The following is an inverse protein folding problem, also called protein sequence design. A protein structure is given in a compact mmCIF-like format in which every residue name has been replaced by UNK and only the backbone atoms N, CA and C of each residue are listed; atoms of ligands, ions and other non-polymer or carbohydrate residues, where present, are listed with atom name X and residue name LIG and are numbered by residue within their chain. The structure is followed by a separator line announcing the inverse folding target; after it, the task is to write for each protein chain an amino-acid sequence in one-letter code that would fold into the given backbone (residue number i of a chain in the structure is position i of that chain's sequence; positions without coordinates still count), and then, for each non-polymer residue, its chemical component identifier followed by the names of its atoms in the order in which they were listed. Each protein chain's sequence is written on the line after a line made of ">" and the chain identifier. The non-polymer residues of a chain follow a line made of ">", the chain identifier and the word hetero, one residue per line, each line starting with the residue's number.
data_IF_433956733957
#
_entry.id   IF_433956733957
#
_cell.length_a   1.000
_cell.length_b   1.000
_cell.length_c   1.000
_cell.angle_alpha   90.00
_cell.angle_beta   90.00
_cell.angle_gamma   90.00
#
_symmetry.space_group_name_H-M   'P 1'
#
loop_
_entity.id
_entity.type
_entity.pdbx_description
1 polymer ?
#
# COMPACT_ATOMS: atom_id res chain seq x y z
N UNK A 1 9.83 37.31 -19.63
CA UNK A 1 9.70 35.68 -19.77
C UNK A 1 10.74 34.49 -19.49
N UNK A 2 10.48 33.74 -18.30
CA UNK A 2 11.63 32.85 -17.72
C UNK A 2 10.65 32.78 -16.03
N UNK A 3 9.82 33.10 -16.05
CA UNK A 3 9.58 32.50 -14.50
C UNK A 3 8.56 31.32 -14.34
N UNK A 4 7.99 31.06 -15.41
CA UNK A 4 7.08 29.52 -15.75
C UNK A 4 7.45 28.79 -15.13
N UNK A 5 7.04 27.84 -14.08
CA UNK A 5 7.40 26.82 -13.24
C UNK A 5 7.50 25.29 -14.34
N UNK A 6 8.49 25.14 -14.70
CA UNK A 6 9.31 23.83 -15.74
C UNK A 6 9.02 22.47 -14.57
N UNK A 7 8.30 21.74 -14.71
CA UNK A 7 7.99 20.48 -14.08
C UNK A 7 9.18 19.50 -14.82
N UNK A 8 10.03 18.99 -13.55
CA UNK A 8 11.25 18.06 -14.28
C UNK A 8 11.10 16.73 -13.29
N UNK A 9 10.61 15.82 -13.64
CA UNK A 9 10.30 14.50 -13.02
C UNK A 9 11.61 14.29 -12.42
N UNK A 10 12.96 14.30 -12.39
CA UNK A 10 13.90 13.62 -11.37
C UNK A 10 14.72 14.91 -10.82
N UNK A 11 13.96 16.12 -10.78
CA UNK A 11 14.10 17.56 -10.11
C UNK A 11 13.27 17.90 -9.28
N UNK A 12 11.98 17.31 -9.35
CA UNK A 12 10.88 17.56 -8.84
C UNK A 12 9.81 16.57 -8.01
N UNK A 13 9.26 15.66 -8.45
CA UNK A 13 8.92 14.35 -7.80
C UNK A 13 9.84 13.19 -7.46
N UNK A 14 10.74 12.93 -8.07
CA UNK A 14 11.42 11.91 -7.42
C UNK A 14 12.01 12.44 -6.29
N UNK A 15 13.10 13.38 -5.80
CA UNK A 15 13.24 13.62 -3.97
C UNK A 15 12.06 14.08 -3.21
N UNK A 16 10.67 14.16 -3.85
CA UNK A 16 9.84 14.78 -3.01
C UNK A 16 9.53 13.82 -1.90
N UNK A 17 9.15 14.64 -0.62
CA UNK A 17 9.64 13.97 0.58
C UNK A 17 8.03 13.93 0.75
N UNK A 18 7.27 13.13 0.20
CA UNK A 18 6.26 12.43 0.78
C UNK A 18 5.43 11.72 1.64
N UNK A 19 4.52 12.17 2.78
CA UNK A 19 4.42 11.76 3.76
C UNK A 19 4.28 10.43 3.88
N UNK A 20 4.73 10.09 5.29
CA UNK A 20 4.17 8.88 5.49
C UNK A 20 2.42 8.37 5.90
N UNK A 21 2.07 8.19 5.07
CA UNK A 21 0.51 7.91 5.16
C UNK A 21 0.26 6.69 6.09
N UNK A 22 -0.92 6.86 7.13
CA UNK A 22 -1.56 5.45 7.03
C UNK A 22 -2.36 4.97 5.68
N UNK A 23 -2.81 4.03 6.20
CA UNK A 23 -4.10 3.14 4.79
C UNK A 23 -5.42 4.18 5.19
N UNK A 24 -5.69 4.27 5.62
CA UNK A 24 -6.78 5.17 6.37
C UNK A 24 -6.36 6.39 5.64
N UNK A 25 -5.65 7.21 5.88
CA UNK A 25 -5.39 8.43 5.65
C UNK A 25 -4.97 8.37 3.12
N UNK A 26 -4.53 7.54 3.03
CA UNK A 26 -3.83 6.75 1.71
C UNK A 26 -5.22 6.97 1.28
N UNK A 27 -6.41 6.29 1.78
CA UNK A 27 -7.96 5.81 0.99
C UNK A 27 -8.67 7.14 1.09
N UNK A 28 -8.36 8.05 2.24
CA UNK A 28 -9.19 9.37 2.41
C UNK A 28 -8.56 10.34 0.99
N UNK A 29 -7.29 10.47 1.08
CA UNK A 29 -6.32 11.17 0.15
C UNK A 29 -6.89 10.58 -1.39
N UNK A 30 -6.68 9.84 -1.55
CA UNK A 30 -7.32 8.98 -3.08
C UNK A 30 -8.84 9.38 -3.33
N UNK A 31 -9.70 9.10 -2.09
CA UNK A 31 -10.43 9.59 -2.61
C UNK A 31 -11.57 10.70 -2.90
N UNK A 32 -10.54 11.93 -1.99
CA UNK A 32 -10.79 13.48 -1.92
C UNK A 32 -10.00 13.97 -4.11
N UNK A 33 -9.17 12.70 -4.14
CA UNK A 33 -8.51 13.15 -5.18
C UNK A 33 -9.36 12.77 -6.48
N UNK A 34 -9.83 11.57 -6.63
CA UNK A 34 -11.05 11.45 -7.41
C UNK A 34 -12.20 12.03 -7.68
N UNK A 35 -12.73 12.30 -6.54
CA UNK A 35 -13.65 13.58 -6.51
C UNK A 35 -13.80 14.57 -7.21
N UNK A 36 -12.31 14.97 -7.17
CA UNK A 36 -11.57 16.27 -7.35
C UNK A 36 -11.52 16.20 -9.07
N UNK A 37 -10.94 14.90 -9.62
CA UNK A 37 -10.71 14.57 -10.76
C UNK A 37 -11.62 14.63 -11.59
N UNK A 38 -12.90 13.93 -11.19
CA UNK A 38 -14.26 13.55 -11.37
C UNK A 38 -15.41 14.49 -11.77
N UNK A 39 -14.85 15.58 -10.78
CA UNK A 39 -15.32 17.61 -11.04
C UNK A 39 -14.75 18.17 -12.38
N UNK A 40 -13.75 17.92 -12.31
CA UNK A 40 -13.20 18.78 -13.80
C UNK A 40 -13.47 18.17 -15.06
N UNK A 41 -13.47 16.94 -14.29
CA UNK A 41 -14.22 16.13 -16.04
C UNK A 41 -15.05 16.55 -16.49
N UNK A 42 -16.22 16.37 -15.91
CA UNK A 42 -17.87 16.59 -15.72
C UNK A 42 -18.24 17.63 -15.97
N UNK A 43 -17.14 19.01 -15.38
CA UNK A 43 -17.77 20.21 -15.67
C UNK A 43 -17.00 20.68 -17.57
N UNK A 44 -16.27 20.37 -17.94
CA UNK A 44 -15.18 20.39 -18.92
C UNK A 44 -15.86 20.06 -19.90
N UNK A 45 -16.75 18.15 -19.71
CA UNK A 45 -17.61 17.83 -20.71
C UNK A 45 -18.59 18.44 -21.17
N UNK A 46 -19.43 19.09 -19.90
CA UNK A 46 -20.34 19.64 -20.29
C UNK A 46 -20.49 21.19 -20.61
N UNK A 47 -18.94 21.94 -20.67
CA UNK A 47 -18.67 23.21 -21.27
C UNK A 47 -17.82 23.37 -22.04
N UNK A 48 -17.66 22.94 -23.45
CA UNK A 48 -16.97 23.12 -23.88
C UNK A 48 -15.61 24.54 -24.22
N UNK A 49 -16.70 25.46 -23.64
CA UNK A 49 -15.55 26.55 -23.87
C UNK A 49 -14.90 27.09 -22.40
N UNK A 50 -14.79 26.12 -21.66
CA UNK A 50 -13.91 25.69 -20.23
C UNK A 50 -12.81 25.30 -20.27
N UNK A 51 -11.73 25.60 -20.11
CA UNK A 51 -10.37 24.85 -20.01
C UNK A 51 -9.78 24.90 -18.57
N UNK A 52 -9.14 24.03 -18.78
CA UNK A 52 -8.23 23.41 -17.25
C UNK A 52 -8.07 24.82 -16.74
N UNK A 53 -6.46 25.34 -17.10
CA UNK A 53 -6.29 26.85 -16.96
C UNK A 53 -7.59 27.77 -16.87
N UNK A 54 -8.24 27.91 -17.22
CA UNK A 54 -9.44 28.52 -17.42
C UNK A 54 -9.94 28.75 -15.81
N UNK A 55 -10.05 27.78 -15.30
CA UNK A 55 -11.02 27.02 -14.08
C UNK A 55 -9.67 27.53 -13.23
N UNK A 56 -8.58 27.24 -12.92
CA UNK A 56 -7.56 27.50 -12.05
C UNK A 56 -7.27 28.73 -11.87
N UNK A 57 -7.29 29.75 -12.82
CA UNK A 57 -6.52 31.30 -13.01
C UNK A 57 -8.12 31.73 -12.37
N UNK A 58 -9.42 31.20 -12.35
CA UNK A 58 -10.65 32.16 -11.41
C UNK A 58 -10.34 31.58 -10.22
N UNK A 59 -10.09 30.48 -9.88
CA UNK A 59 -9.50 29.38 -8.45
C UNK A 59 -8.47 30.36 -7.89
N UNK A 60 -7.62 30.94 -8.71
CA UNK A 60 -6.81 31.75 -8.07
C UNK A 60 -7.46 32.76 -7.35
N UNK A 61 -7.60 33.35 -8.34
CA UNK A 61 -8.51 34.76 -8.08
C UNK A 61 -8.90 34.85 -6.60
N UNK A 62 -9.92 33.81 -6.74
CA UNK A 62 -10.69 33.73 -5.52
C UNK A 62 -9.99 33.14 -4.03
N UNK A 63 -8.82 32.48 -4.36
CA UNK A 63 -8.00 32.06 -2.95
C UNK A 63 -7.29 33.55 -2.97
N UNK A 64 -6.96 34.45 -3.58
CA UNK A 64 -6.64 35.94 -3.31
C UNK A 64 -7.30 36.85 -2.70
N UNK A 65 -8.80 36.65 -2.05
CA UNK A 65 -9.69 37.34 -1.89
C UNK A 65 -10.54 38.01 -2.84
N UNK A 66 -11.03 37.95 -4.24
CA UNK A 66 -11.41 38.26 -4.87
C UNK A 66 -12.78 37.76 -4.33
N UNK A 67 -13.79 38.53 -5.14
CA UNK A 67 -15.03 38.05 -4.36
C UNK A 67 -15.65 37.75 -6.20
N UNK A 68 -17.01 36.70 -5.76
CA UNK A 68 -17.60 37.03 -7.10
C UNK A 68 -18.36 37.98 -7.94
N UNK A 69 -18.41 38.41 -7.22
CA UNK A 69 -19.18 39.90 -7.24
C UNK A 69 -17.99 40.91 -8.39
N UNK A 70 -16.73 40.49 -7.50
CA UNK A 70 -14.93 41.47 -8.40
C UNK A 70 -15.04 40.81 -9.31
N UNK A 71 -15.22 39.85 -10.02
CA UNK A 71 -15.31 38.84 -11.23
C UNK A 71 -15.71 39.56 -12.87
N UNK A 72 -14.96 39.44 -13.73
CA UNK A 72 -15.55 40.26 -14.73
C UNK A 72 -16.69 38.84 -15.90
N UNK A 73 -17.15 39.25 -16.77
CA UNK A 73 -18.35 38.52 -17.00
C UNK A 73 -17.89 37.04 -17.76
N UNK A 74 -16.52 36.89 -18.17
CA UNK A 74 -15.79 36.07 -18.53
C UNK A 74 -15.23 35.08 -17.35
N UNK A 75 -14.93 35.57 -16.28
CA UNK A 75 -14.03 34.74 -15.04
C UNK A 75 -15.53 34.41 -14.32
N UNK A 76 -16.67 35.27 -14.34
CA UNK A 76 -18.02 35.06 -13.77
C UNK A 76 -18.59 33.77 -14.73
N UNK A 77 -18.77 34.16 -15.94
CA UNK A 77 -19.21 32.48 -16.74
C UNK A 77 -18.46 31.26 -16.23
N UNK A 78 -16.74 31.59 -16.38
CA UNK A 78 -16.26 30.41 -15.55
C UNK A 78 -16.13 30.20 -14.21
N UNK A 79 -16.61 30.92 -13.63
CA UNK A 79 -17.22 30.67 -12.32
C UNK A 79 -18.18 29.41 -11.97
N UNK A 80 -19.27 30.57 -12.59
CA UNK A 80 -20.50 29.36 -12.91
C UNK A 80 -20.53 27.92 -13.64
N UNK A 81 -20.36 28.05 -14.45
CA UNK A 81 -20.32 26.77 -15.27
C UNK A 81 -19.17 25.90 -14.77
N UNK A 82 -17.82 26.67 -14.56
CA UNK A 82 -17.04 25.60 -13.80
C UNK A 82 -17.38 25.10 -12.43
N UNK A 83 -18.24 25.36 -11.79
CA UNK A 83 -18.56 25.04 -10.69
C UNK A 83 -16.91 25.60 -9.42
N UNK A 84 -16.65 26.70 -9.51
CA UNK A 84 -15.34 26.89 -9.10
C UNK A 84 -15.53 26.85 -7.84
N UNK A 85 -16.17 27.59 -6.74
CA UNK A 85 -16.49 26.82 -5.72
C UNK A 85 -16.16 25.51 -4.84
N UNK A 86 -17.03 24.08 -5.61
CA UNK A 86 -16.98 23.48 -5.60
C UNK A 86 -15.30 22.60 -5.86
N UNK A 87 -15.06 23.26 -6.47
CA UNK A 87 -13.30 23.26 -7.15
C UNK A 87 -12.31 23.40 -5.80
N UNK A 88 -12.82 24.38 -5.72
CA UNK A 88 -11.72 25.22 -4.02
C UNK A 88 -12.28 24.38 -2.58
N UNK A 89 -13.59 24.01 -2.74
CA UNK A 89 -13.45 23.01 -1.35
C UNK A 89 -12.69 21.26 -1.78
N UNK A 90 -12.79 21.12 -2.58
CA UNK A 90 -12.07 20.08 -2.82
C UNK A 90 -10.97 20.06 -2.63
N UNK A 91 -10.10 21.08 -2.89
CA UNK A 91 -8.76 21.36 -3.22
C UNK A 91 -8.23 21.75 -1.17
N UNK A 92 -9.62 22.18 -0.84
CA UNK A 92 -9.15 22.74 0.70
C UNK A 92 -9.26 21.16 1.46
N UNK A 93 -10.14 20.18 1.33
CA UNK A 93 -10.22 19.06 1.91
C UNK A 93 -8.94 18.29 1.52
N UNK A 94 -8.12 18.44 0.32
CA UNK A 94 -6.89 17.54 -0.15
C UNK A 94 -6.03 18.20 0.85
N UNK A 95 -5.50 19.89 0.44
CA UNK A 95 -5.30 20.18 1.85
C UNK A 95 -4.76 20.14 3.35
N UNK A 96 -6.00 19.64 3.62
CA UNK A 96 -5.98 19.69 4.90
C UNK A 96 -5.83 17.99 5.16
N UNK A 97 -6.47 17.22 4.46
CA UNK A 97 -6.09 15.29 4.44
C UNK A 97 -4.74 15.45 4.37
N UNK A 98 -3.85 16.10 3.57
CA UNK A 98 -2.05 15.75 3.07
C UNK A 98 -1.41 16.74 4.62
N UNK A 99 -1.92 17.44 4.96
CA UNK A 99 -1.60 18.20 6.00
C UNK A 99 -1.37 17.37 7.24
N UNK A 100 -2.38 16.84 7.18
CA UNK A 100 -2.53 15.73 8.67
C UNK A 100 -2.11 14.85 8.39
N UNK A 101 -1.93 13.67 7.14
CA UNK A 101 -0.48 13.05 6.94
C UNK A 101 0.74 13.28 7.17
N UNK A 102 0.96 14.49 7.03
CA UNK A 102 2.22 15.07 6.85
C UNK A 102 2.61 15.80 8.82
N UNK A 103 1.49 15.42 9.40
CA UNK A 103 1.61 15.66 10.99
C UNK A 103 1.72 17.40 11.30
N UNK A 104 0.97 18.11 10.00
CA UNK A 104 1.01 20.03 10.18
C UNK A 104 0.32 20.60 10.25
N UNK A 105 0.29 21.35 10.62
CA UNK A 105 -1.11 22.70 10.48
C UNK A 105 -1.14 22.76 9.05
N UNK A 106 -2.80 23.06 9.02
CA UNK A 106 -2.79 23.33 7.46
C UNK A 106 -2.64 24.73 7.19
N UNK A 107 -3.01 25.29 8.03
CA UNK A 107 -2.57 26.96 7.92
C UNK A 107 -0.99 27.42 8.34
N UNK A 108 -0.34 27.10 7.90
CA UNK A 108 1.14 26.48 7.50
C UNK A 108 1.91 27.80 6.71
N UNK A 109 2.75 28.69 7.03
CA UNK A 109 2.91 29.96 5.76
C UNK A 109 3.63 28.91 5.05
N UNK A 110 3.58 29.41 3.27
CA UNK A 110 4.66 29.43 2.58
C UNK A 110 6.04 29.11 2.91
N UNK A 111 6.87 29.29 3.42
CA UNK A 111 8.21 29.44 3.57
C UNK A 111 8.48 28.72 5.03
N UNK A 112 7.65 28.52 5.80
CA UNK A 112 7.46 27.13 6.73
C UNK A 112 7.46 25.77 6.18
N UNK A 113 6.24 25.59 5.10
CA UNK A 113 6.01 24.24 4.45
C UNK A 113 7.72 23.93 3.62
N UNK A 114 7.71 24.87 3.04
CA UNK A 114 9.26 24.82 2.38
C UNK A 114 10.32 24.32 3.44
N UNK A 115 10.48 24.81 4.20
CA UNK A 115 11.52 24.46 5.10
C UNK A 115 11.01 23.37 6.29
N UNK A 116 10.28 22.94 6.04
CA UNK A 116 10.06 21.26 6.35
C UNK A 116 10.21 20.50 5.63
N UNK A 117 10.20 20.82 4.27
CA UNK A 117 10.14 19.97 2.84
C UNK A 117 11.60 19.13 2.91
N UNK A 118 12.39 21.05 3.12
CA UNK A 118 13.90 20.79 2.54
C UNK A 118 14.43 19.78 4.21
N UNK A 119 13.89 20.26 5.43
CA UNK A 119 14.72 19.18 6.21
C UNK A 119 14.00 17.87 5.90
N UNK A 120 12.86 17.35 5.86
CA UNK A 120 12.51 15.50 5.78
C UNK A 120 13.38 15.67 4.17
N UNK A 121 13.52 16.12 3.08
CA UNK A 121 14.65 15.53 2.13
C UNK A 121 15.76 15.11 2.37
N UNK A 122 16.30 16.12 3.20
CA UNK A 122 18.00 16.21 4.01
C UNK A 122 17.72 15.18 4.73
N UNK A 123 16.68 14.77 5.61
CA UNK A 123 16.60 13.10 6.28
C UNK A 123 16.55 11.70 5.80
N UNK A 124 15.14 12.40 4.59
CA UNK A 124 15.31 11.01 3.73
C UNK A 124 16.76 10.75 3.01
N UNK A 125 17.40 11.68 2.45
CA UNK A 125 18.82 11.19 1.91
C UNK A 125 19.82 11.00 2.92
N UNK A 126 19.70 11.19 4.03
CA UNK A 126 20.91 10.25 4.94
C UNK A 126 20.12 9.42 5.14
N UNK A 127 18.84 8.79 5.08
CA UNK A 127 18.33 7.42 5.46
C UNK A 127 18.87 6.76 4.50
N UNK A 128 18.66 7.01 2.83
CA UNK A 128 18.85 6.41 1.80
C UNK A 128 20.56 6.07 1.76
N UNK A 129 21.50 6.90 1.93
CA UNK A 129 22.51 6.50 2.22
C UNK A 129 22.94 5.71 3.00
N UNK A 130 22.28 5.59 4.43
CA UNK A 130 22.70 4.56 4.99
C UNK A 130 21.69 2.87 4.65
N UNK A 131 21.27 2.77 3.31
CA UNK A 131 20.56 1.74 2.95
C UNK A 131 18.85 1.75 3.39
N UNK A 132 18.46 3.00 3.83
CA UNK A 132 17.11 2.51 4.39
C UNK A 132 16.14 3.37 3.26
N UNK A 133 15.18 3.16 2.66
CA UNK A 133 14.43 3.81 1.43
C UNK A 133 12.85 3.42 1.88
N UNK A 134 12.30 4.78 1.92
CA UNK A 134 11.04 4.72 2.51
C UNK A 134 10.08 4.26 1.16
N UNK A 135 10.23 3.56 0.75
CA UNK A 135 8.74 2.70 -0.02
C UNK A 135 7.82 3.23 -0.03
N UNK A 136 7.11 3.81 -0.83
CA UNK A 136 5.99 4.77 -1.10
C UNK A 136 4.52 3.62 -1.36
N UNK A 137 4.81 2.40 -2.13
CA UNK A 137 3.95 1.78 -1.93
C UNK A 137 4.93 0.02 -2.38
N UNK A 138 5.48 -0.22 -1.18
CA UNK A 138 6.27 -1.41 -0.77
C UNK A 138 5.62 -2.61 -1.47
N UNK A 139 4.92 -2.77 -1.70
CA UNK A 139 3.85 -4.21 -2.35
C UNK A 139 4.29 -3.75 -4.25
N UNK A 140 4.67 -2.90 -4.26
CA UNK A 140 4.54 -2.56 -5.69
C UNK A 140 6.27 -2.39 -6.32
N UNK A 141 6.71 -1.55 -5.35
CA UNK A 141 8.47 -1.35 -5.68
C UNK A 141 9.67 -1.92 -4.92
N UNK A 142 9.28 -3.05 -3.77
CA UNK A 142 10.47 -3.87 -3.24
C UNK A 142 10.28 -4.89 -4.35
N UNK A 143 9.57 -5.61 -4.88
CA UNK A 143 9.92 -6.71 -5.93
C UNK A 143 10.59 -6.22 -7.03
N UNK A 144 10.39 -5.25 -7.15
CA UNK A 144 10.56 -4.56 -8.72
C UNK A 144 12.59 -3.67 -8.31
N UNK A 145 12.17 -3.32 -7.31
CA UNK A 145 13.74 -2.33 -7.14
C UNK A 145 14.35 -2.43 -5.89
N UNK A 146 13.70 -3.25 -4.97
CA UNK A 146 14.20 -3.48 -3.39
C UNK A 146 15.70 -4.95 -3.65
N UNK A 147 16.36 -4.30 -2.96
CA UNK A 147 17.50 -5.05 -2.34
C UNK A 147 17.22 -6.48 -2.23
N UNK A 148 17.72 -7.78 -2.53
CA UNK A 148 17.41 -8.79 -1.86
C UNK A 148 16.94 -9.12 -0.62
N UNK A 149 17.60 -8.65 0.25
CA UNK A 149 17.13 -8.37 1.74
C UNK A 149 15.78 -8.05 1.71
N UNK A 150 15.21 -6.65 1.17
CA UNK A 150 13.91 -6.27 1.50
C UNK A 150 13.49 -7.22 1.20
N UNK A 151 12.86 -7.69 -0.10
CA UNK A 151 12.14 -9.29 -0.97
C UNK A 151 11.99 -9.81 0.04
N UNK A 152 13.28 -10.76 0.45
CA UNK A 152 12.99 -11.50 1.53
C UNK A 152 12.06 -11.05 2.67
N UNK A 153 12.15 -9.83 3.61
CA UNK A 153 11.62 -9.37 4.69
C UNK A 153 10.23 -8.99 3.83
N UNK A 154 9.64 -8.65 2.72
CA UNK A 154 8.24 -8.54 2.54
C UNK A 154 7.84 -9.81 2.27
N UNK A 155 8.27 -10.85 1.93
CA UNK A 155 8.01 -12.32 1.91
C UNK A 155 7.37 -12.58 2.95
N UNK A 156 8.56 -12.94 3.73
CA UNK A 156 8.28 -13.15 5.13
C UNK A 156 6.78 -12.35 6.06
N UNK A 157 6.72 -11.55 5.99
CA UNK A 157 5.59 -10.64 5.86
C UNK A 157 4.52 -10.73 5.63
N UNK A 158 4.49 -11.36 3.97
CA UNK A 158 3.30 -11.78 3.64
C UNK A 158 2.60 -13.16 3.85
N UNK A 159 3.74 -13.84 4.47
CA UNK A 159 3.30 -15.16 4.87
C UNK A 159 2.74 -15.51 5.74
N UNK A 160 2.70 -14.40 6.78
CA UNK A 160 2.36 -14.50 7.96
C UNK A 160 3.53 -14.44 9.62
N UNK A 161 4.87 -13.97 9.34
CA UNK A 161 5.66 -13.72 10.43
C UNK A 161 5.55 -14.66 11.08
N UNK A 162 6.43 -15.71 11.30
CA UNK A 162 6.92 -16.68 11.65
C UNK A 162 7.58 -17.62 10.84
N UNK A 163 8.89 -17.18 10.07
CA UNK A 163 9.89 -17.62 9.72
C UNK A 163 10.69 -17.23 10.52
N UNK A 164 11.73 -17.85 11.41
CA UNK A 164 12.88 -17.73 12.39
C UNK A 164 13.82 -17.91 11.18
N UNK A 165 14.20 -16.88 10.69
CA UNK A 165 15.65 -16.86 10.06
C UNK A 165 16.12 -18.32 9.29
N UNK A 166 16.00 -18.61 8.32
CA UNK A 166 16.45 -20.09 7.47
C UNK A 166 17.73 -20.25 7.42
N UNK A 167 18.72 -20.70 8.80
CA UNK A 167 20.12 -21.34 8.19
C UNK A 167 19.77 -21.89 7.12
N UNK A 168 20.57 -22.05 6.18
CA UNK A 168 20.77 -23.05 5.07
C UNK A 168 20.89 -24.56 5.81
N UNK A 169 20.60 -25.61 5.62
CA UNK A 169 20.33 -26.74 6.43
C UNK A 169 19.52 -27.30 7.50
N UNK A 170 19.18 -25.84 8.25
CA UNK A 170 18.47 -26.08 9.52
C UNK A 170 17.08 -26.68 8.85
N UNK A 171 16.51 -27.96 9.74
CA UNK A 171 15.06 -28.12 9.65
C UNK A 171 14.57 -27.23 10.48
N UNK A 172 13.08 -27.26 9.98
CA UNK A 172 12.27 -25.83 10.65
C UNK A 172 11.68 -26.50 11.78
N UNK A 173 11.45 -25.25 12.52
CA UNK A 173 10.84 -25.52 13.99
C UNK A 173 9.32 -25.98 13.89
N UNK A 174 8.71 -26.63 14.19
CA UNK A 174 7.32 -26.82 14.29
C UNK A 174 5.98 -25.98 14.74
N UNK A 175 5.62 -24.97 14.19
CA UNK A 175 4.93 -24.39 15.24
C UNK A 175 3.32 -24.17 15.94
N UNK A 176 3.81 -23.54 16.71
CA UNK A 176 2.37 -23.46 18.19
C UNK A 176 1.08 -23.22 18.10
N UNK A 177 0.64 -22.51 16.72
CA UNK A 177 -0.72 -22.12 16.62
C UNK A 177 -1.36 -23.25 15.79
N UNK A 178 -2.64 -23.25 15.68
CA UNK A 178 -3.19 -23.98 15.21
C UNK A 178 -3.37 -24.22 13.82
N UNK A 179 -3.70 -22.59 13.19
CA UNK A 179 -3.64 -22.17 12.13
C UNK A 179 -2.64 -22.20 11.24
N UNK A 180 -1.65 -21.96 11.60
CA UNK A 180 -0.36 -22.03 11.04
C UNK A 180 0.71 -23.79 10.90
N UNK A 181 -0.38 -24.57 11.66
CA UNK A 181 0.17 -26.10 12.05
C UNK A 181 -0.60 -26.63 10.46
N UNK A 182 -1.58 -26.55 10.14
CA UNK A 182 -2.85 -26.35 9.64
C UNK A 182 -2.04 -25.77 8.24
N UNK A 183 -1.79 -25.13 7.71
CA UNK A 183 -1.14 -24.24 6.53
C UNK A 183 0.00 -25.28 6.29
N UNK A 184 1.26 -25.45 7.30
CA UNK A 184 2.22 -26.22 7.39
C UNK A 184 1.97 -27.90 6.93
N UNK A 185 1.14 -28.40 7.34
CA UNK A 185 0.61 -29.75 7.17
C UNK A 185 -0.10 -30.02 5.54
N UNK A 186 -0.44 -29.08 5.32
CA UNK A 186 -1.54 -28.95 3.99
C UNK A 186 -0.13 -28.78 3.09
N UNK A 187 1.08 -27.69 3.31
CA UNK A 187 1.80 -27.34 2.16
C UNK A 187 2.51 -28.67 2.08
N UNK A 188 3.18 -29.26 2.73
CA UNK A 188 3.95 -30.78 3.20
C UNK A 188 3.38 -31.53 2.38
N UNK A 189 1.97 -32.07 2.53
CA UNK A 189 1.01 -32.69 1.74
C UNK A 189 0.84 -32.43 -0.01
N UNK A 190 0.79 -31.02 -0.19
CA UNK A 190 0.66 -30.39 -1.80
C UNK A 190 2.14 -30.65 -2.38
N UNK A 191 2.94 -30.04 -1.72
CA UNK A 191 4.54 -30.32 -2.12
C UNK A 191 5.16 -31.58 -2.24
N UNK A 192 4.97 -32.71 -1.40
CA UNK A 192 5.10 -34.37 -1.88
C UNK A 192 4.40 -34.77 -2.84
N UNK A 193 3.22 -34.16 -3.60
CA UNK A 193 2.58 -34.46 -4.75
C UNK A 193 1.78 -36.10 -4.43
N UNK A 194 1.92 -36.89 -2.90
CA UNK A 194 1.75 -38.19 -2.88
C UNK A 194 1.45 -38.36 -0.86
N UNK A 195 0.73 -39.43 -0.50
CA UNK A 195 -0.20 -39.76 0.65
C UNK A 195 1.72 -40.07 1.66
N UNK A 196 1.60 -38.91 2.65
CA UNK A 196 2.35 -39.02 3.68
C UNK A 196 1.74 -39.33 4.72
N UNK A 197 2.62 -40.29 5.79
CA UNK A 197 2.53 -40.38 7.07
C UNK A 197 2.20 -39.13 8.14
N UNK A 198 2.24 -39.47 9.50
CA UNK A 198 2.16 -37.95 10.08
C UNK A 198 3.89 -38.45 10.40
N UNK A 199 4.17 -39.83 11.17
CA UNK A 199 6.15 -39.32 10.99
C UNK A 199 6.94 -38.97 9.98
N UNK A 200 6.59 -39.07 8.35
CA UNK A 200 7.37 -38.11 7.85
C UNK A 200 7.33 -37.09 7.53
N UNK A 201 5.89 -36.22 7.85
CA UNK A 201 5.86 -35.18 8.04
C UNK A 201 6.43 -34.36 9.72
N UNK A 202 6.32 -35.63 10.27
CA UNK A 202 6.94 -34.81 12.00
C UNK A 202 8.41 -34.49 11.38
N UNK A 203 8.84 -35.94 10.69
CA UNK A 203 10.53 -36.18 10.34
C UNK A 203 10.99 -34.64 9.80
N UNK A 204 10.31 -33.67 9.11
CA UNK A 204 11.27 -32.30 8.45
C UNK A 204 10.93 -31.57 9.38
N UNK A 205 10.98 -31.66 10.61
CA UNK A 205 11.04 -30.40 11.99
C UNK A 205 12.10 -30.67 12.97
N UNK A 206 12.60 -29.78 13.97
CA UNK A 206 13.83 -29.37 14.48
C UNK A 206 13.49 -30.52 16.04
N UNK A 207 12.05 -30.01 16.16
CA UNK A 207 11.25 -31.01 16.88
C UNK A 207 11.08 -33.20 16.46
N UNK A 208 11.11 -33.36 15.28
CA UNK A 208 10.93 -34.97 14.73
C UNK A 208 9.81 -35.18 15.61
N UNK A 209 10.18 -36.54 16.09
CA UNK A 209 8.59 -37.40 16.21
C UNK A 209 7.75 -36.54 17.72
N UNK A 210 8.88 -35.64 18.31
CA UNK A 210 7.91 -35.34 19.63
C UNK A 210 6.31 -33.98 18.85
N UNK A 211 6.56 -33.92 17.71
CA UNK A 211 5.43 -32.80 17.16
C UNK A 211 4.15 -34.04 16.65
N UNK A 212 4.55 -35.42 16.43
CA UNK A 212 3.58 -36.22 16.02
C UNK A 212 2.15 -36.12 16.22
N UNK A 213 2.22 -36.11 17.95
CA UNK A 213 0.63 -35.82 18.03
C UNK A 213 -0.08 -34.81 17.69
N UNK A 214 0.26 -33.78 17.46
CA UNK A 214 -0.23 -32.73 16.75
C UNK A 214 -0.26 -32.73 15.47
N UNK A 215 0.52 -32.77 14.67
CA UNK A 215 0.45 -33.06 13.08
C UNK A 215 -1.10 -34.23 13.03
N UNK A 216 -0.94 -35.83 13.59
CA UNK A 216 -1.98 -36.46 13.63
C UNK A 216 -3.08 -35.92 14.18
N UNK A 217 -3.22 -34.80 15.19
CA UNK A 217 -4.61 -33.93 15.00
C UNK A 217 -5.14 -33.14 14.39
N UNK A 218 -4.01 -32.94 13.31
CA UNK A 218 -4.31 -31.98 12.32
C UNK A 218 -4.91 -32.71 11.21
N UNK A 219 -4.13 -33.59 10.70
CA UNK A 219 -4.89 -34.31 9.59
C UNK A 219 -5.93 -35.29 9.58
N UNK A 220 -6.17 -35.54 10.80
CA UNK A 220 -7.44 -35.99 11.54
C UNK A 220 -8.64 -35.07 11.51
N UNK A 221 -8.90 -34.10 11.61
CA UNK A 221 -9.57 -32.98 11.22
C UNK A 221 -9.46 -32.47 10.18
N UNK A 222 -7.97 -32.30 9.19
CA UNK A 222 -8.25 -32.07 7.73
C UNK A 222 -8.84 -33.40 7.14
N UNK A 223 -9.12 -34.65 7.15
CA UNK A 223 -9.87 -35.40 7.09
C UNK A 223 -11.13 -35.68 7.61
N UNK A 224 -11.59 -34.91 8.10
CA UNK A 224 -13.38 -35.07 9.10
C UNK A 224 -13.74 -34.04 8.33
N UNK A 225 -13.23 -32.59 7.44
CA UNK A 225 -13.79 -31.57 7.07
C UNK A 225 -13.29 -31.67 5.61
N UNK A 226 -12.95 -33.11 4.93
CA UNK A 226 -12.77 -33.70 3.81
C UNK A 226 -11.79 -32.89 2.69
N UNK A 227 -10.74 -32.10 3.41
CA UNK A 227 -9.71 -31.79 2.30
C UNK A 227 -8.91 -32.45 1.68
N UNK A 228 -8.51 -33.72 2.63
CA UNK A 228 -7.45 -34.57 2.32
C UNK A 228 -8.43 -35.86 2.29
N UNK A 229 -7.60 -36.76 1.45
CA UNK A 229 -8.45 -38.34 1.34
C UNK A 229 -7.34 -39.71 2.07
N UNK A 230 -7.71 -40.75 2.37
CA UNK A 230 -6.61 -41.89 3.03
C UNK A 230 -7.04 -42.97 2.10
N UNK A 231 -6.31 -43.05 1.42
CA UNK A 231 -6.66 -45.05 1.19
C UNK A 231 -6.70 -45.83 1.88
N UNK A 232 -5.70 -45.56 2.74
CA UNK A 232 -5.11 -47.00 3.53
C UNK A 232 -5.46 -47.09 5.20
N UNK A 233 -6.76 -46.47 5.01
CA UNK A 233 -7.48 -46.10 6.69
C UNK A 233 -6.63 -45.51 7.64
N UNK A 234 -6.25 -44.41 6.96
CA UNK A 234 -5.37 -43.22 8.02
C UNK A 234 -3.86 -43.82 7.97
N UNK A 235 -3.64 -44.39 7.62
CA UNK A 235 -2.29 -44.41 7.58
C UNK A 235 -1.15 -43.43 7.20
N UNK A 236 -1.76 -43.47 5.53
CA UNK A 236 -1.41 -41.99 4.99
C UNK A 236 -2.26 -41.24 4.75
N UNK A 237 -2.00 -39.74 3.84
CA UNK A 237 -3.27 -38.60 3.90
C UNK A 237 -2.52 -38.34 2.06
N UNK A 238 -3.66 -38.12 1.46
CA UNK A 238 -3.17 -37.27 0.52
C UNK A 238 -4.36 -36.08 0.29
N UNK A 239 -3.42 -34.63 -0.14
CA UNK A 239 -4.33 -33.42 -0.66
C UNK A 239 -5.18 -33.91 -1.40
N UNK A 240 -6.59 -33.78 -1.52
CA UNK A 240 -7.81 -33.98 -2.86
C UNK A 240 -7.44 -32.75 -3.54
N UNK A 241 -6.79 -32.58 -4.80
CA UNK A 241 -6.91 -32.39 -6.25
C UNK A 241 -8.54 -32.22 -6.15
N UNK A 242 -8.99 -30.86 -6.08
CA UNK A 242 -10.89 -30.63 -6.86
C UNK A 242 -10.14 -30.95 -8.73
N UNK A 243 -11.05 -32.26 -9.13
CA UNK A 243 -11.11 -32.88 -10.61
C UNK A 243 -12.17 -31.42 -10.92
#
# INVERSE_FOLDING_TARGET
>A
MGNDSVYTKTRTFDPFPFPAATDEQQVAIGAIAEELDAHRKRVLEAHPHLTLTGLYNVLERLKAGARPDDLDDKERRIFDDGLVLILKELHERLDVAVAEAYGWPVDLPEEEVLARLVALNTERAKEEKRGLVRWLRPEYQIPRFGSEKEKAKQLEADLGGAAEVAIPGAKPAFPSGDAEQTAFVLNALVEAGAALNAADIAARFKQGQKVRPAVTSVLASLYRIGLISTADGGKTFAWRRAA
#
